data_IF_157069578348
#
_entry.id   IF_157069578348
#
_cell.length_a   1.000
_cell.length_b   1.000
_cell.length_c   1.000
_cell.angle_alpha   90.00
_cell.angle_beta   90.00
_cell.angle_gamma   90.00
#
_symmetry.space_group_name_H-M   'P 1'
#
loop_
_entity.id
_entity.type
_entity.pdbx_description
1 polymer ?
#
# COMPACT_ATOMS: atom_id res chain seq x y z
N UNK A 1 15.73 4.41 2.56
CA UNK A 1 15.45 3.21 3.37
C UNK A 1 16.37 2.29 2.79
N UNK A 2 17.22 1.29 3.71
CA UNK A 2 18.28 -0.20 3.38
C UNK A 2 17.18 -0.87 2.24
N UNK A 3 17.84 -1.46 0.92
CA UNK A 3 16.75 -2.86 1.01
C UNK A 3 17.12 -3.74 1.72
N UNK A 4 15.40 -4.48 2.15
CA UNK A 4 15.86 -5.60 2.57
C UNK A 4 15.93 -6.93 2.09
N UNK A 5 17.82 -6.97 2.53
CA UNK A 5 18.46 -8.24 2.37
C UNK A 5 18.42 -9.01 3.33
N UNK A 6 17.57 -9.96 3.03
CA UNK A 6 17.93 -11.34 4.23
C UNK A 6 19.04 -11.95 4.00
N UNK A 7 19.99 -12.16 4.80
CA UNK A 7 21.21 -13.39 4.79
C UNK A 7 22.16 -13.53 3.73
N UNK A 8 22.11 -11.66 2.58
CA UNK A 8 22.85 -11.27 1.50
C UNK A 8 22.12 -12.06 0.33
N UNK A 9 21.05 -12.54 -0.19
CA UNK A 9 20.06 -13.21 -0.81
C UNK A 9 19.81 -11.96 -1.50
N UNK A 10 20.44 -11.93 -2.70
CA UNK A 10 20.22 -10.69 -3.49
C UNK A 10 19.74 -11.09 -5.02
N UNK A 11 19.02 -11.91 -5.18
CA UNK A 11 18.39 -12.74 -6.74
C UNK A 11 17.07 -12.51 -7.30
N UNK A 12 16.33 -11.76 -6.47
CA UNK A 12 15.10 -10.86 -6.76
C UNK A 12 15.20 -9.30 -5.94
N UNK A 13 15.95 -8.16 -6.91
CA UNK A 13 15.80 -7.37 -6.04
C UNK A 13 14.61 -6.11 -6.16
N UNK A 14 14.30 -5.28 -5.19
CA UNK A 14 12.96 -4.31 -5.28
C UNK A 14 12.59 -3.72 -6.73
N UNK A 15 11.62 -2.74 -7.04
CA UNK A 15 11.66 -2.09 -7.91
C UNK A 15 12.60 -1.10 -7.88
N UNK A 16 13.21 -0.17 -8.61
CA UNK A 16 13.95 0.90 -8.95
C UNK A 16 13.14 2.23 -7.96
N UNK A 17 13.33 2.71 -7.08
CA UNK A 17 12.84 3.36 -5.76
C UNK A 17 13.33 4.63 -6.29
N UNK A 18 12.49 5.92 -5.69
CA UNK A 18 12.79 7.18 -5.52
C UNK A 18 12.87 7.54 -3.94
N UNK A 19 13.76 7.96 -3.80
CA UNK A 19 14.15 8.09 -2.39
C UNK A 19 14.01 9.89 -2.35
N UNK A 20 13.63 9.39 -0.92
CA UNK A 20 13.95 11.71 -0.42
C UNK A 20 15.02 12.11 -0.89
N UNK A 21 15.10 13.27 -1.49
CA UNK A 21 15.81 14.05 -1.40
C UNK A 21 16.70 14.57 -0.42
N UNK A 22 17.84 14.63 -0.34
CA UNK A 22 18.61 14.88 1.07
C UNK A 22 18.49 16.57 1.49
N UNK A 23 17.88 17.25 0.71
CA UNK A 23 17.13 18.57 1.64
C UNK A 23 16.06 18.36 2.46
N UNK A 24 15.08 17.04 2.27
CA UNK A 24 13.90 16.93 3.08
C UNK A 24 14.49 16.33 4.36
N UNK A 25 14.16 16.64 5.35
CA UNK A 25 14.75 16.37 6.88
C UNK A 25 13.60 16.58 7.78
N UNK A 26 13.64 15.53 9.01
CA UNK A 26 12.70 15.06 9.71
C UNK A 26 11.78 14.05 9.44
N UNK A 27 12.33 13.69 8.48
CA UNK A 27 12.02 11.90 7.93
C UNK A 27 12.39 11.28 9.07
N UNK A 28 11.10 9.94 9.79
CA UNK A 28 11.98 8.76 10.10
C UNK A 28 13.08 7.86 9.64
N UNK A 29 13.90 7.54 10.49
CA UNK A 29 15.05 6.92 10.04
C UNK A 29 14.31 5.48 10.64
N UNK A 30 14.69 4.73 9.78
CA UNK A 30 14.41 3.05 9.70
C UNK A 30 14.61 2.43 11.30
N UNK A 31 15.74 2.96 12.19
CA UNK A 31 15.93 2.56 13.46
C UNK A 31 15.07 3.30 14.35
N UNK A 32 14.73 4.46 13.90
CA UNK A 32 13.44 5.19 14.91
C UNK A 32 11.93 3.96 14.33
N UNK A 33 12.10 3.26 13.42
CA UNK A 33 10.80 2.54 13.29
C UNK A 33 10.67 1.63 13.84
N UNK A 34 11.76 0.85 13.46
CA UNK A 34 12.32 -0.22 14.22
C UNK A 34 12.25 -0.24 16.25
N UNK A 35 12.42 0.71 16.63
CA UNK A 35 12.34 1.42 18.10
C UNK A 35 10.99 1.36 18.87
N UNK A 36 9.71 1.29 17.72
CA UNK A 36 8.54 1.13 18.33
C UNK A 36 8.18 -0.40 18.30
N UNK A 37 7.00 -0.82 19.06
CA UNK A 37 6.32 -2.14 19.09
C UNK A 37 5.24 -2.26 17.43
N UNK A 38 5.64 -2.66 17.05
CA UNK A 38 4.60 -3.24 15.91
C UNK A 38 3.36 -3.35 16.01
N UNK A 39 2.48 -2.55 15.69
CA UNK A 39 0.59 -2.77 15.30
C UNK A 39 -0.08 -3.63 15.04
N UNK A 40 0.91 -3.93 13.98
CA UNK A 40 0.24 -5.63 13.05
C UNK A 40 1.07 -6.49 12.68
N UNK A 41 0.68 -8.10 12.73
CA UNK A 41 0.87 -8.88 12.15
C UNK A 41 1.42 -8.53 10.68
N UNK A 42 1.56 -9.60 9.91
CA UNK A 42 1.79 -9.76 8.29
C UNK A 42 0.42 -10.84 7.72
N UNK A 43 -0.63 -11.54 8.89
CA UNK A 43 -1.28 -11.42 8.81
C UNK A 43 -2.61 -11.14 8.99
N UNK A 44 -2.87 -10.14 10.27
CA UNK A 44 -3.51 -9.16 10.69
C UNK A 44 -3.71 -8.34 8.88
N UNK A 45 -2.44 -7.69 8.65
CA UNK A 45 -2.35 -6.87 7.33
C UNK A 45 -3.37 -7.28 6.79
N UNK A 46 -3.30 -8.56 5.93
CA UNK A 46 -4.16 -9.17 5.01
C UNK A 46 -5.70 -8.97 5.07
N UNK A 47 -5.69 -9.56 7.09
CA UNK A 47 -7.44 -9.66 7.01
C UNK A 47 -7.92 -8.55 6.76
N UNK A 48 -6.80 -7.07 7.08
CA UNK A 48 -7.62 -5.71 7.15
C UNK A 48 -7.92 -4.98 5.51
N UNK A 49 -6.79 -5.66 4.28
CA UNK A 49 -7.09 -5.56 3.13
C UNK A 49 -8.17 -6.70 2.74
N UNK A 50 -8.47 -7.95 2.85
CA UNK A 50 -9.04 -8.85 2.54
C UNK A 50 -10.87 -8.67 2.73
N UNK A 51 -10.84 -7.80 4.44
CA UNK A 51 -11.97 -6.92 4.25
C UNK A 51 -12.58 -5.53 4.15
N UNK A 52 -11.42 -4.91 3.38
CA UNK A 52 -11.81 -3.63 2.83
C UNK A 52 -11.42 -2.56 3.73
N UNK A 53 -11.24 -2.92 5.09
CA UNK A 53 -10.96 -2.34 6.44
C UNK A 53 -10.44 -1.38 6.43
N UNK A 54 -9.74 -0.70 5.46
CA UNK A 54 -8.80 0.05 5.31
C UNK A 54 -8.07 1.44 6.10
N UNK A 55 -9.38 1.77 7.03
CA UNK A 55 -9.09 2.64 7.86
C UNK A 55 -8.65 2.10 9.08
N UNK A 56 -8.25 1.27 9.33
CA UNK A 56 -7.60 0.56 10.86
C UNK A 56 -6.49 0.81 10.36
N UNK A 57 -5.74 1.14 9.13
CA UNK A 57 -4.09 0.70 8.83
C UNK A 57 -3.62 2.14 9.63
N UNK A 58 -2.81 2.50 10.26
CA UNK A 58 -2.56 3.46 11.68
C UNK A 58 -1.05 3.57 11.84
N UNK A 59 -0.30 4.56 12.12
CA UNK A 59 0.62 4.31 12.76
C UNK A 59 0.98 4.49 14.03
N UNK A 60 2.33 4.14 15.05
CA UNK A 60 1.91 4.56 16.24
C UNK A 60 1.52 5.82 16.70
N UNK A 61 1.40 5.96 18.03
CA UNK A 61 0.90 7.30 18.67
C UNK A 61 1.65 8.28 18.35
N UNK A 62 2.83 8.22 18.93
CA UNK A 62 4.68 8.77 18.91
C UNK A 62 4.69 9.09 17.33
N UNK A 63 4.86 8.03 16.39
CA UNK A 63 4.85 8.63 15.01
C UNK A 63 4.05 9.20 14.12
N UNK A 64 2.54 9.06 14.78
CA UNK A 64 1.72 9.92 14.34
C UNK A 64 1.53 11.46 14.47
N UNK A 65 2.20 11.72 15.63
CA UNK A 65 2.58 12.84 16.32
C UNK A 65 3.66 13.93 15.94
N UNK A 66 4.49 12.59 15.80
CA UNK A 66 5.85 13.52 14.59
C UNK A 66 5.28 13.53 12.85
N UNK A 67 4.79 12.89 12.66
CA UNK A 67 4.23 13.08 11.51
C UNK A 67 2.98 14.90 11.19
N UNK A 68 2.31 14.50 12.47
CA UNK A 68 1.48 15.94 12.44
C UNK A 68 2.64 17.25 12.80
N UNK A 69 3.59 16.76 12.82
CA UNK A 69 4.44 18.37 13.23
C UNK A 69 4.81 18.45 12.42
N UNK A 70 5.81 17.54 11.69
CA UNK A 70 6.26 17.54 10.37
C UNK A 70 5.47 17.80 9.13
N UNK A 71 4.01 17.43 9.02
CA UNK A 71 3.19 17.93 7.65
C UNK A 71 2.53 19.70 8.47
N UNK A 72 2.40 19.66 9.07
CA UNK A 72 2.48 20.96 10.04
C UNK A 72 3.21 22.08 9.48
N UNK A 73 4.42 21.73 9.68
CA UNK A 73 5.82 22.23 8.86
C UNK A 73 5.80 22.39 7.72
N UNK A 74 5.58 21.41 6.80
CA UNK A 74 5.83 20.80 5.84
C UNK A 74 4.37 21.75 4.52
N UNK A 75 3.22 22.08 5.28
CA UNK A 75 2.41 23.05 4.74
C UNK A 75 2.12 24.21 4.65
N UNK A 76 2.95 25.13 6.14
CA UNK A 76 3.45 25.86 5.73
C UNK A 76 4.47 26.23 5.10
N UNK A 77 5.69 25.63 4.53
CA UNK A 77 6.30 25.86 3.48
C UNK A 77 5.53 26.01 1.91
N UNK A 78 5.00 24.77 1.73
CA UNK A 78 4.24 24.23 0.35
C UNK A 78 2.87 24.64 -0.18
N UNK A 79 2.12 25.29 1.10
CA UNK A 79 0.77 25.24 1.19
C UNK A 79 -0.06 24.04 1.23
N UNK A 80 0.22 22.95 0.26
CA UNK A 80 -0.31 21.52 0.21
C UNK A 80 0.30 20.50 0.24
N UNK A 81 -0.15 19.28 0.46
CA UNK A 81 1.07 17.86 0.69
C UNK A 81 1.12 17.79 -1.13
N UNK A 82 0.20 18.18 -1.92
CA UNK A 82 0.47 18.20 -3.06
C UNK A 82 1.40 18.73 -3.93
N UNK A 83 1.78 20.29 -3.64
CA UNK A 83 2.70 20.80 -4.01
C UNK A 83 3.74 20.62 -2.99
N UNK A 84 3.79 20.41 -2.27
CA UNK A 84 5.51 19.48 -1.69
C UNK A 84 5.44 17.97 -2.35
N UNK A 85 4.52 17.61 -2.50
CA UNK A 85 4.51 15.89 -4.14
C UNK A 85 5.45 16.71 -5.28
N UNK A 86 5.06 17.58 -6.20
CA UNK A 86 5.32 18.16 -6.85
C UNK A 86 6.53 18.57 -7.15
N UNK A 87 6.82 19.09 -6.52
CA UNK A 87 7.80 20.63 -6.14
C UNK A 87 9.07 19.99 -5.44
N UNK A 88 8.77 18.72 -4.83
CA UNK A 88 10.34 18.34 -3.94
C UNK A 88 10.27 16.64 -3.94
N UNK A 89 9.21 16.23 -4.16
CA UNK A 89 9.39 14.10 -4.07
C UNK A 89 8.55 13.21 -5.98
N UNK A 90 7.96 13.81 -6.23
CA UNK A 90 7.54 13.20 -7.29
C UNK A 90 8.74 13.46 -8.53
N UNK A 91 9.28 12.60 -9.24
CA UNK A 91 10.22 12.79 -10.29
C UNK A 91 10.03 13.22 -11.76
N UNK A 92 8.13 13.54 -11.71
CA UNK A 92 7.54 14.21 -13.41
C UNK A 92 8.14 15.53 -13.72
N UNK A 93 8.89 15.04 -14.72
CA UNK A 93 8.71 16.83 -14.96
C UNK A 93 7.51 17.59 -15.81
N UNK A 94 7.35 18.55 -15.23
CA UNK A 94 6.29 19.50 -15.69
C UNK A 94 6.28 19.81 -17.12
N UNK A 95 5.59 19.26 -18.00
CA UNK A 95 5.13 19.22 -19.31
C UNK A 95 5.34 20.25 -19.81
N UNK A 96 6.18 20.52 -20.48
CA UNK A 96 6.40 22.10 -21.56
C UNK A 96 5.45 22.03 -22.81
N UNK A 97 4.66 21.32 -22.92
CA UNK A 97 2.95 21.45 -23.35
C UNK A 97 2.16 22.23 -22.99
N UNK A 98 2.06 23.35 -24.24
CA UNK A 98 0.86 24.65 -23.91
C UNK A 98 -0.39 23.94 -22.98
N UNK A 99 -0.26 24.69 -21.95
CA UNK A 99 -1.63 24.77 -21.35
C UNK A 99 -2.69 24.62 -21.66
N UNK A 100 -3.43 23.36 -22.04
CA UNK A 100 -4.86 22.64 -21.65
C UNK A 100 -4.81 23.07 -19.90
N UNK A 101 -6.35 23.98 -20.42
CA UNK A 101 -6.43 24.32 -18.85
C UNK A 101 -6.91 23.88 -18.16
N UNK A 102 -6.22 23.68 -16.52
CA UNK A 102 -7.01 23.19 -15.27
C UNK A 102 -7.85 22.82 -15.51
N UNK A 103 -8.82 21.90 -15.81
CA UNK A 103 -10.46 21.72 -15.70
C UNK A 103 -10.77 21.83 -14.48
N UNK A 104 -9.70 22.38 -13.54
CA UNK A 104 -10.22 22.04 -11.82
C UNK A 104 -10.46 23.32 -11.25
N UNK A 105 -12.30 23.52 -10.99
CA UNK A 105 -12.45 24.21 -9.81
C UNK A 105 -11.72 23.93 -8.48
N UNK A 106 -11.01 25.37 -8.42
CA UNK A 106 -9.91 25.43 -6.99
C UNK A 106 -11.17 25.90 -5.96
N UNK A 107 -12.38 25.94 -5.89
CA UNK A 107 -13.35 26.41 -4.69
C UNK A 107 -14.11 25.24 -4.44
N UNK A 108 -13.53 24.31 -3.65
CA UNK A 108 -14.45 23.83 -2.29
C UNK A 108 -13.82 24.08 -0.80
N UNK A 109 -13.79 24.80 0.05
CA UNK A 109 -13.37 25.27 0.83
C UNK A 109 -13.79 24.19 1.89
N UNK A 110 -12.83 23.58 2.54
CA UNK A 110 -13.21 22.86 3.98
C UNK A 110 -12.39 23.23 4.65
N UNK A 111 -12.53 24.58 5.27
CA UNK A 111 -11.55 25.12 6.33
C UNK A 111 -13.08 26.04 7.30
N UNK A 112 -13.30 25.04 8.20
CA UNK A 112 -13.77 25.25 9.55
C UNK A 112 -13.07 24.72 11.16
N UNK A 113 -12.69 25.04 11.55
CA UNK A 113 -12.11 24.97 12.86
C UNK A 113 -13.16 23.96 13.82
N UNK A 114 -12.94 22.83 14.36
CA UNK A 114 -13.68 21.60 15.28
C UNK A 114 -13.68 22.33 16.47
N UNK A 115 -15.53 22.47 16.85
CA UNK A 115 -15.88 23.17 18.36
C UNK A 115 -16.02 21.87 19.12
N UNK A 116 -15.65 22.14 20.67
CA UNK A 116 -15.24 21.22 21.46
C UNK A 116 -16.76 20.57 21.60
N UNK A 117 -16.12 18.87 22.16
CA UNK A 117 -17.66 18.71 22.93
C UNK A 117 -18.06 18.78 24.11
N UNK A 118 -19.45 18.64 23.95
CA UNK A 118 -20.17 18.47 25.24
C UNK A 118 -21.67 17.49 25.32
N UNK A 119 -21.56 16.58 26.74
CA UNK A 119 -22.47 15.72 26.10
C UNK A 119 -24.31 15.41 26.32
N UNK A 120 -24.88 14.62 26.20
CA UNK A 120 -26.15 14.24 26.05
C UNK A 120 -27.45 14.81 25.26
N UNK A 121 -28.58 14.55 24.61
CA UNK A 121 -29.37 13.96 24.78
C UNK A 121 -30.67 13.30 23.83
N UNK A 122 -31.16 12.48 23.97
CA UNK A 122 -31.99 11.30 22.88
C UNK A 122 -33.35 12.22 22.18
N UNK A 123 -33.33 12.10 20.72
CA UNK A 123 -34.75 11.76 20.01
C UNK A 123 -34.48 11.52 18.36
N UNK A 124 -35.44 10.50 17.93
CA UNK A 124 -35.81 10.03 16.98
C UNK A 124 -35.62 10.60 15.64
N UNK A 125 -35.38 10.21 14.56
CA UNK A 125 -35.03 10.56 12.99
C UNK A 125 -36.13 11.46 12.18
N UNK A 126 -35.47 11.64 10.89
CA UNK A 126 -36.06 12.03 9.96
C UNK A 126 -35.65 11.38 8.84
N UNK A 127 -36.41 11.08 8.04
CA UNK A 127 -35.65 9.80 6.28
C UNK A 127 -35.54 10.60 5.64
N UNK A 128 -34.70 10.41 4.09
CA UNK A 128 -33.50 10.70 4.03
C UNK A 128 -34.21 12.14 2.63
N UNK A 129 -33.37 12.80 2.30
CA UNK A 129 -33.09 14.06 1.14
C UNK A 129 -31.51 13.65 0.49
N UNK A 130 -31.96 12.96 -0.47
CA UNK A 130 -30.79 13.24 -1.77
C UNK A 130 -29.44 14.31 -1.93
N UNK A 131 -28.55 14.05 -2.48
CA UNK A 131 -27.60 14.60 -2.89
C UNK A 131 -25.96 14.72 -2.29
N UNK A 132 -25.77 13.17 -2.21
CA UNK A 132 -24.03 12.91 -2.27
C UNK A 132 -23.24 13.46 -2.84
N UNK A 133 -22.72 14.50 -3.39
CA UNK A 133 -22.04 15.08 -4.52
C UNK A 133 -20.49 14.20 -3.49
N UNK A 134 -20.38 13.29 -3.75
CA UNK A 134 -19.03 12.18 -3.86
C UNK A 134 -17.72 13.69 -4.13
N UNK A 135 -16.63 14.20 -3.17
CA UNK A 135 -15.74 14.50 -3.47
C UNK A 135 -14.88 14.25 -4.52
N UNK A 136 -14.87 14.62 -5.64
CA UNK A 136 -13.98 14.15 -7.10
C UNK A 136 -12.84 14.03 -6.58
N UNK A 137 -12.10 12.86 -6.69
CA UNK A 137 -10.56 12.27 -6.67
C UNK A 137 -10.29 11.91 -8.21
N UNK A 138 -8.85 12.93 -8.22
CA UNK A 138 -8.61 12.32 -9.83
C UNK A 138 -8.34 11.17 -9.76
N UNK A 139 -7.59 10.58 -8.42
CA UNK A 139 -7.48 8.81 -8.71
C UNK A 139 -8.66 8.00 -9.20
N UNK A 140 -9.93 8.56 -9.21
CA UNK A 140 -11.00 7.85 -9.61
C UNK A 140 -11.86 8.21 -10.62
N UNK A 141 -11.89 7.73 -11.56
CA UNK A 141 -13.31 8.48 -13.01
C UNK A 141 -14.58 8.15 -12.54
N UNK A 142 -15.45 9.27 -12.18
CA UNK A 142 -16.85 9.28 -12.02
C UNK A 142 -17.67 8.91 -13.24
N UNK A 143 -18.45 7.89 -12.80
CA UNK A 143 -19.11 7.45 -13.95
C UNK A 143 -20.20 8.61 -14.67
N UNK A 144 -20.87 9.85 -13.48
CA UNK A 144 -21.20 10.79 -14.02
C UNK A 144 -20.35 11.96 -14.88
N UNK A 145 -19.22 11.69 -15.01
CA UNK A 145 -18.12 12.79 -15.68
C UNK A 145 -18.46 11.93 -17.09
N UNK A 146 -18.24 10.39 -17.54
CA UNK A 146 -17.97 9.46 -17.82
C UNK A 146 -19.45 9.84 -19.43
N UNK A 147 -20.67 10.02 -18.49
CA UNK A 147 -22.45 10.13 -19.32
C UNK A 147 -22.14 11.46 -19.56
N UNK A 148 -21.57 12.26 -19.01
CA UNK A 148 -21.93 13.87 -19.48
C UNK A 148 -20.61 14.06 -20.96
N UNK A 149 -19.47 12.96 -21.37
CA UNK A 149 -18.99 13.27 -22.04
C UNK A 149 -19.86 12.88 -23.21
N UNK A 150 -20.40 11.34 -22.76
CA UNK A 150 -21.06 10.86 -24.31
C UNK A 150 -22.50 11.05 -24.43
N UNK A 151 -22.98 12.25 -23.45
CA UNK A 151 -24.27 13.07 -23.55
C UNK A 151 -24.28 13.91 -24.41
N UNK A 152 -23.22 15.09 -24.86
CA UNK A 152 -22.25 15.37 -25.95
C UNK A 152 -22.28 15.43 -26.74
N UNK A 153 -21.82 13.72 -26.91
CA UNK A 153 -21.76 13.83 -28.24
C UNK A 153 -23.04 13.06 -29.21
N UNK A 154 -24.03 12.71 -28.30
CA UNK A 154 -25.04 12.40 -28.78
C UNK A 154 -26.26 13.50 -28.94
N UNK A 155 -25.76 14.96 -28.82
CA UNK A 155 -26.61 16.20 -28.87
C UNK A 155 -26.22 17.24 -30.16
N UNK A 156 -25.07 16.30 -30.89
CA UNK A 156 -24.73 17.24 -31.82
C UNK A 156 -25.19 16.68 -33.17
N UNK A 157 -25.40 16.23 -33.22
CA UNK A 157 -26.00 14.86 -35.17
C UNK A 157 -27.32 15.31 -35.15
N UNK A 158 -27.88 16.76 -36.19
CA UNK A 158 -28.73 16.88 -37.06
C UNK A 158 -28.21 17.33 -38.08
N UNK A 159 -28.11 16.27 -39.26
CA UNK A 159 -27.82 16.26 -40.49
C UNK A 159 -26.98 16.58 -41.38
N UNK A 160 -25.97 15.99 -41.95
CA UNK A 160 -25.30 16.25 -42.73
C UNK A 160 -24.43 15.24 -43.10
N UNK A 161 -24.22 14.03 -44.06
CA UNK A 161 -23.20 13.74 -45.54
C UNK A 161 -21.54 13.27 -44.17
N UNK A 162 -21.52 12.06 -44.95
CA UNK A 162 -20.22 10.67 -44.94
C UNK A 162 -18.99 10.85 -45.27
N UNK A 163 -18.70 11.69 -43.75
CA UNK A 163 -16.97 11.08 -43.36
C UNK A 163 -16.91 10.24 -43.05
N UNK A 164 -16.32 8.95 -43.44
CA UNK A 164 -15.42 8.37 -42.36
C UNK A 164 -14.01 8.73 -41.65
N UNK A 165 -14.75 9.51 -40.97
CA UNK A 165 -13.74 10.21 -39.20
C UNK A 165 -13.43 9.13 -38.74
N UNK A 166 -12.56 8.42 -38.18
CA UNK A 166 -12.58 7.24 -37.28
C UNK A 166 -12.70 8.52 -35.93
N UNK A 167 -13.75 8.11 -35.21
CA UNK A 167 -13.98 8.79 -33.87
C UNK A 167 -13.00 7.50 -32.95
N UNK A 168 -11.57 8.40 -32.88
CA UNK A 168 -10.94 8.17 -31.68
C UNK A 168 -11.94 8.18 -30.71
N UNK A 169 -12.18 7.23 -30.15
CA UNK A 169 -12.81 6.63 -28.73
C UNK A 169 -12.04 7.50 -28.03
N UNK A 170 -11.39 8.48 -27.17
CA UNK A 170 -10.98 8.95 -26.19
C UNK A 170 -11.71 8.15 -25.24
N UNK A 171 -11.05 6.82 -24.45
CA UNK A 171 -11.50 5.89 -23.95
C UNK A 171 -10.35 6.72 -22.51
N UNK A 172 -11.22 6.93 -21.70
CA UNK A 172 -10.49 7.72 -20.74
C UNK A 172 -9.06 6.95 -20.08
N UNK A 173 -7.99 8.56 -20.27
CA UNK A 173 -7.06 7.20 -20.68
C UNK A 173 -6.47 7.04 -18.47
N UNK A 174 -5.85 5.71 -18.38
CA UNK A 174 -5.28 5.13 -17.03
C UNK A 174 -4.69 4.55 -17.18
N UNK A 175 -4.06 3.80 -16.01
CA UNK A 175 -2.35 3.45 -15.89
C UNK A 175 -3.06 1.98 -16.36
N UNK A 176 -2.15 1.22 -17.25
CA UNK A 176 -1.98 -0.17 -17.57
C UNK A 176 -0.73 -0.46 -17.40
N UNK A 177 -0.79 -2.04 -17.37
CA UNK A 177 0.13 -2.97 -17.59
C UNK A 177 0.72 -3.72 -18.89
N UNK A 178 1.52 -3.27 -19.36
CA UNK A 178 1.83 -3.81 -20.55
C UNK A 178 2.40 -5.25 -20.56
N UNK A 179 2.35 -6.66 -20.62
CA UNK A 179 2.58 -7.80 -20.39
C UNK A 179 4.29 -7.71 -20.67
N UNK A 180 4.64 -6.89 -22.08
CA UNK A 180 5.76 -7.25 -22.75
C UNK A 180 6.92 -6.31 -22.27
N UNK A 181 6.39 -5.16 -22.36
CA UNK A 181 6.81 -3.46 -22.22
C UNK A 181 6.92 -3.09 -20.70
N UNK A 182 5.93 -3.72 -19.63
CA UNK A 182 5.55 -3.30 -18.14
C UNK A 182 4.81 -2.06 -18.38
N UNK A 183 5.23 -1.08 -16.99
CA UNK A 183 4.55 0.14 -16.70
C UNK A 183 5.30 1.10 -17.76
N UNK A 184 4.23 2.00 -18.06
CA UNK A 184 5.58 3.36 -18.48
C UNK A 184 6.56 4.29 -17.62
N UNK A 185 7.39 4.41 -17.86
CA UNK A 185 8.14 5.35 -16.94
C UNK A 185 7.74 6.32 -16.71
N UNK A 186 7.46 6.84 -17.75
CA UNK A 186 6.89 8.49 -17.59
C UNK A 186 5.64 8.53 -17.14
N UNK A 187 4.69 7.72 -16.55
CA UNK A 187 3.59 7.82 -15.88
C UNK A 187 3.33 7.33 -14.42
N UNK A 188 4.55 6.45 -13.80
CA UNK A 188 4.54 6.43 -12.54
C UNK A 188 5.75 7.09 -12.03
N UNK A 189 5.86 6.34 -10.53
CA UNK A 189 6.38 6.66 -9.75
C UNK A 189 6.70 5.90 -8.63
N UNK A 190 7.58 4.87 -8.03
CA UNK A 190 7.62 4.21 -6.97
C UNK A 190 8.36 4.68 -6.00
N UNK A 191 7.34 5.32 -4.69
CA UNK A 191 8.42 6.03 -3.89
C UNK A 191 8.22 4.90 -2.19
N UNK A 192 8.99 5.04 -1.30
CA UNK A 192 9.40 4.57 0.09
C UNK A 192 8.09 5.78 0.61
N UNK A 193 7.20 5.23 1.53
CA UNK A 193 6.28 5.95 2.07
C UNK A 193 7.26 6.82 3.12
N UNK A 194 7.48 8.01 2.98
CA UNK A 194 8.41 8.93 4.01
C UNK A 194 7.78 8.87 5.36
N UNK A 195 6.50 8.79 5.28
CA UNK A 195 5.95 8.59 6.43
C UNK A 195 4.74 7.30 6.61
N UNK A 196 5.34 5.73 7.07
CA UNK A 196 4.92 4.47 6.75
C UNK A 196 3.64 4.29 7.98
N UNK A 197 2.71 3.61 7.57
CA UNK A 197 2.04 2.73 8.30
C UNK A 197 2.58 1.91 9.52
N UNK A 198 2.59 1.83 10.43
CA UNK A 198 3.31 0.92 11.94
C UNK A 198 3.09 -0.72 10.80
N UNK A 199 4.04 -1.35 10.00
CA UNK A 199 3.81 -2.57 9.38
C UNK A 199 5.10 -3.27 10.36
N UNK A 200 4.49 -4.64 9.77
CA UNK A 200 5.68 -5.81 10.28
C UNK A 200 7.05 -5.57 10.21
N UNK A 201 7.95 -6.14 10.87
CA UNK A 201 9.00 -5.73 10.76
C UNK A 201 10.19 -6.60 9.77
N UNK A 202 10.86 -6.05 8.91
CA UNK A 202 10.74 -6.89 7.49
C UNK A 202 10.32 -5.96 6.37
N UNK A 203 9.05 -5.43 6.82
CA UNK A 203 8.25 -5.32 5.81
C UNK A 203 8.29 -3.51 5.55
N UNK A 204 8.32 -3.08 4.48
CA UNK A 204 8.37 -1.55 3.83
C UNK A 204 7.23 -1.40 3.26
N UNK A 205 6.66 -0.07 3.11
CA UNK A 205 5.84 0.47 2.69
C UNK A 205 5.96 1.31 1.84
N UNK A 206 5.65 0.87 0.16
CA UNK A 206 5.54 1.94 -0.88
C UNK A 206 4.66 2.74 -1.01
N UNK A 207 4.64 3.69 -1.89
CA UNK A 207 3.64 4.49 -2.45
C UNK A 207 4.19 4.08 -4.32
N UNK A 208 3.16 3.67 -5.31
CA UNK A 208 3.42 3.75 -6.23
C UNK A 208 2.28 4.95 -7.09
N UNK A 209 3.38 6.23 -7.20
CA UNK A 209 2.31 6.96 -7.74
C UNK A 209 1.91 7.43 -9.12
N UNK A 210 0.93 8.11 -9.76
CA UNK A 210 0.72 7.96 -10.95
C UNK A 210 0.09 9.11 -11.44
N UNK A 211 0.65 9.51 -12.99
CA UNK A 211 0.34 10.91 -13.77
C UNK A 211 -0.99 10.77 -13.95
N UNK A 212 -1.52 9.39 -14.54
CA UNK A 212 -3.03 9.15 -14.91
C UNK A 212 -3.75 8.57 -13.68
N UNK A 213 -5.11 8.23 -13.64
CA UNK A 213 -6.12 7.65 -12.68
C UNK A 213 -5.37 6.07 -12.54
N UNK A 214 -5.30 5.49 -11.43
CA UNK A 214 -5.70 4.16 -11.26
C UNK A 214 -6.83 3.17 -11.46
N UNK A 215 -8.07 3.96 -10.69
CA UNK A 215 -9.37 3.38 -10.20
C UNK A 215 -9.87 3.69 -11.47
N UNK A 216 -10.71 2.91 -12.68
CA UNK A 216 -11.09 3.45 -13.62
C UNK A 216 -12.43 2.44 -14.01
N UNK A 217 -13.54 2.91 -14.38
CA UNK A 217 -14.75 2.30 -14.20
C UNK A 217 -14.67 0.98 -15.66
N UNK A 218 -13.24 1.05 -16.48
CA UNK A 218 -13.35 -0.10 -17.48
C UNK A 218 -12.52 -1.19 -16.59
N UNK A 219 -12.48 -1.03 -15.04
CA UNK A 219 -11.57 -2.36 -14.79
C UNK A 219 -12.83 -3.66 -14.22
N UNK A 220 -14.27 -2.50 -14.28
CA UNK A 220 -15.23 -3.82 -14.29
C UNK A 220 -16.36 -4.00 -14.88
N UNK A 221 -15.65 -3.09 -16.44
CA UNK A 221 -16.56 -3.60 -17.48
C UNK A 221 -17.77 -2.64 -17.13
N UNK A 222 -17.59 -1.59 -16.60
CA UNK A 222 -18.88 -0.38 -15.98
C UNK A 222 -19.75 -0.93 -15.50
N UNK A 223 -19.74 -2.05 -14.73
CA UNK A 223 -20.70 -2.13 -14.00
C UNK A 223 -20.88 -1.34 -13.27
N UNK A 224 -21.91 -0.79 -12.50
CA UNK A 224 -22.17 0.24 -11.92
C UNK A 224 -22.35 0.06 -10.35
N UNK A 225 -22.95 -0.98 -9.83
CA UNK A 225 -22.79 -1.90 -8.56
C UNK A 225 -21.25 -2.43 -7.81
N UNK A 226 -20.57 -3.30 -8.86
CA UNK A 226 -19.42 -3.20 -8.68
C UNK A 226 -18.33 -1.88 -8.57
N UNK A 227 -18.56 -0.72 -9.57
CA UNK A 227 -17.94 0.31 -9.73
C UNK A 227 -18.24 1.29 -7.87
N UNK A 228 -19.56 1.19 -7.62
CA UNK A 228 -19.79 1.57 -6.31
C UNK A 228 -19.31 0.82 -5.49
N UNK A 229 -19.65 -0.32 -5.53
CA UNK A 229 -18.20 -0.60 -3.95
C UNK A 229 -16.75 -0.59 -4.03
N UNK A 230 -15.91 -0.48 -5.51
CA UNK A 230 -14.57 0.01 -5.19
C UNK A 230 -14.83 1.28 -5.38
N UNK A 231 -15.36 2.37 -5.19
CA UNK A 231 -15.31 3.36 -4.66
C UNK A 231 -15.59 3.67 -3.08
N UNK A 232 -16.71 2.87 -2.71
CA UNK A 232 -16.92 2.48 -0.99
C UNK A 232 -15.52 2.03 -0.44
N UNK A 233 -14.68 0.72 -0.95
CA UNK A 233 -13.68 0.30 -0.43
C UNK A 233 -12.77 0.17 -0.64
N UNK A 234 -12.51 0.32 -2.12
CA UNK A 234 -11.18 0.89 -2.86
C UNK A 234 -10.89 -0.39 -3.66
N UNK A 235 -9.55 -0.97 -3.67
CA UNK A 235 -9.24 -2.09 -4.33
C UNK A 235 -8.01 -2.67 -3.35
N UNK A 236 -7.59 -3.95 -3.35
CA UNK A 236 -6.52 -4.75 -2.60
C UNK A 236 -6.25 -5.29 -3.47
N UNK A 237 -5.69 -6.30 -2.47
CA UNK A 237 -4.88 -8.05 -3.19
C UNK A 237 -3.76 -8.06 -2.68
N UNK A 238 -3.37 -10.04 -2.78
CA UNK A 238 -2.00 -9.84 -2.37
C UNK A 238 -1.53 -10.75 -3.84
N UNK A 239 0.25 -10.59 -3.86
CA UNK A 239 1.19 -11.27 -5.04
C UNK A 239 2.00 -12.17 -4.30
N UNK A 240 2.55 -12.76 -4.67
CA UNK A 240 3.90 -13.78 -4.35
C UNK A 240 3.36 -14.20 -3.60
N UNK A 241 2.04 -14.15 -2.82
CA UNK A 241 1.80 -15.67 -1.71
C UNK A 241 2.79 -16.65 -1.71
N UNK A 242 3.31 -17.02 -0.22
CA UNK A 242 4.29 -18.07 -0.14
C UNK A 242 3.26 -19.08 -0.37
N UNK A 243 3.51 -20.64 -0.99
CA UNK A 243 2.96 -21.68 -1.22
C UNK A 243 2.91 -22.66 0.60
N UNK A 244 1.79 -22.87 0.70
CA UNK A 244 1.64 -23.67 1.89
C UNK A 244 2.53 -24.20 1.98
N UNK A 245 3.38 -24.36 3.01
CA UNK A 245 4.51 -25.72 3.03
C UNK A 245 3.76 -26.45 4.12
N UNK A 246 3.86 -27.84 3.42
CA UNK A 246 3.15 -28.97 3.84
C UNK A 246 4.25 -29.27 5.20
N UNK A 247 3.76 -28.65 6.30
CA UNK A 247 4.75 -28.73 7.38
C UNK A 247 4.75 -30.20 7.94
N UNK A 248 5.99 -31.19 7.96
CA UNK A 248 5.88 -31.68 9.58
C UNK A 248 7.47 -31.52 10.35
N UNK A 249 8.09 -30.59 10.73
CA UNK A 249 9.43 -30.32 11.19
C UNK A 249 9.68 -29.51 12.22
N UNK A 250 8.69 -28.72 12.78
CA UNK A 250 8.91 -27.38 13.56
C UNK A 250 8.84 -28.54 15.22
N UNK A 251 9.49 -29.62 15.50
CA UNK A 251 9.37 -29.86 16.72
C UNK A 251 10.66 -28.75 17.58
N UNK A 252 10.74 -28.02 18.07
CA UNK A 252 11.90 -26.84 19.18
C UNK A 252 13.05 -28.22 19.38
N UNK A 253 13.94 -27.87 19.15
CA UNK A 253 15.07 -28.69 19.99
C UNK A 253 14.99 -29.43 21.35
N UNK A 254 14.89 -30.59 21.90
CA UNK A 254 14.60 -31.34 22.75
C UNK A 254 15.51 -31.17 23.47
N UNK A 255 15.76 -30.72 24.37
CA UNK A 255 16.81 -30.67 25.56
C UNK A 255 17.15 -31.87 26.09
N UNK A 256 18.17 -32.80 25.31
CA UNK A 256 18.63 -34.47 25.78
C UNK A 256 19.37 -34.19 26.91
N UNK A 257 18.70 -33.89 28.17
CA UNK A 257 19.69 -34.19 29.72
C UNK A 257 20.45 -35.46 29.35
N UNK A 258 21.81 -35.50 29.72
CA UNK A 258 22.79 -36.14 30.18
C UNK A 258 22.74 -36.14 31.24
N UNK A 259 22.75 -37.50 32.21
CA UNK A 259 22.86 -38.13 33.43
C UNK A 259 24.06 -37.98 34.12
N UNK A 260 23.93 -37.27 34.71
CA UNK A 260 24.52 -37.71 36.57
C UNK A 260 25.92 -37.62 36.63
N UNK A 261 26.41 -37.22 37.69
CA UNK A 261 27.38 -37.77 39.01
C UNK A 261 28.00 -36.65 39.73
N UNK A 262 28.02 -36.83 41.05
CA UNK A 262 27.90 -35.48 42.34
C UNK A 262 29.24 -35.23 42.89
N UNK A 263 29.23 -34.00 43.46
CA UNK A 263 29.86 -33.57 44.64
C UNK A 263 29.57 -32.27 45.06
N UNK A 264 28.83 -32.23 46.34
CA UNK A 264 29.15 -30.99 47.73
C UNK A 264 29.58 -29.62 47.71
N UNK A 265 28.78 -28.86 47.30
CA UNK A 265 28.25 -27.59 48.35
C UNK A 265 28.40 -26.84 48.26
N UNK A 266 27.73 -26.05 49.48
CA UNK A 266 26.92 -24.99 49.58
C UNK A 266 27.17 -23.46 49.36
N UNK A 267 26.62 -22.98 48.47
CA UNK A 267 26.60 -21.34 48.14
C UNK A 267 25.55 -20.75 47.93
N UNK A 268 24.97 -19.81 49.00
CA UNK A 268 23.93 -18.99 48.83
C UNK A 268 24.88 -18.15 48.13
N UNK A 269 24.25 -17.25 46.55
CA UNK A 269 24.73 -16.21 46.19
C UNK A 269 23.11 -16.30 45.40
N UNK A 270 23.57 -14.50 44.75
CA UNK A 270 22.47 -13.23 44.48
C UNK A 270 22.25 -13.84 42.58
N UNK A 271 21.20 -14.23 41.89
CA UNK A 271 21.19 -13.95 40.75
C UNK A 271 21.53 -12.77 39.73
N UNK A 272 21.42 -13.34 38.48
CA UNK A 272 21.17 -12.56 37.15
C UNK A 272 22.48 -12.12 37.12
N UNK A 273 23.28 -13.10 36.56
CA UNK A 273 24.17 -12.76 35.10
C UNK A 273 23.60 -13.82 33.75
N UNK A 274 22.82 -13.19 33.27
CA UNK A 274 22.38 -13.92 31.82
C UNK A 274 23.66 -13.49 30.96
N UNK A 275 24.14 -14.91 30.40
CA UNK A 275 25.38 -14.49 29.52
C UNK A 275 25.06 -14.07 28.33
N UNK A 276 25.58 -12.59 28.17
CA UNK A 276 24.99 -12.55 26.69
C UNK A 276 25.85 -13.75 25.53
N UNK A 277 24.88 -13.88 24.78
CA UNK A 277 25.12 -14.57 24.10
C UNK A 277 25.00 -13.16 22.49
N UNK A 278 25.76 -13.13 22.32
CA UNK A 278 25.78 -12.19 20.85
C UNK A 278 26.22 -13.28 19.63
N UNK A 279 25.30 -13.34 18.87
CA UNK A 279 25.69 -14.15 17.44
C UNK A 279 24.73 -13.16 16.48
N UNK A 280 25.21 -12.31 15.85
CA UNK A 280 24.33 -11.09 14.88
C UNK A 280 23.43 -12.20 13.51
N UNK A 281 22.46 -11.65 12.74
CA UNK A 281 21.66 -11.03 11.48
C UNK A 281 20.36 -10.97 12.14
N UNK A 282 19.08 -10.57 11.60
CA UNK A 282 18.18 -9.49 11.74
C UNK A 282 17.47 -11.32 12.03
N UNK A 283 16.57 -10.56 13.55
CA UNK A 283 15.98 -10.99 14.29
C UNK A 283 14.30 -10.77 14.27
N UNK A 284 13.88 -9.93 12.62
CA UNK A 284 12.63 -9.49 12.75
C UNK A 284 11.76 -10.87 12.26
N UNK A 285 12.27 -12.05 11.91
CA UNK A 285 11.49 -12.93 10.77
C UNK A 285 10.93 -13.86 12.34
N UNK A 286 12.13 -14.50 12.76
CA UNK A 286 11.83 -14.89 14.25
C UNK A 286 10.65 -14.06 15.29
N UNK A 287 10.82 -12.85 15.42
CA UNK A 287 9.75 -12.06 16.18
C UNK A 287 8.56 -11.82 15.56
N UNK A 288 8.36 -12.09 13.90
CA UNK A 288 6.94 -11.80 13.41
C UNK A 288 6.60 -13.25 13.46
N UNK A 289 7.27 -14.53 13.22
CA UNK A 289 6.53 -15.49 13.24
C UNK A 289 6.32 -16.33 14.86
N UNK A 290 6.91 -15.27 16.07
CA UNK A 290 6.92 -15.26 17.33
C UNK A 290 5.30 -14.99 17.73
N UNK A 291 4.89 -13.71 16.99
CA UNK A 291 4.00 -13.30 17.56
C UNK A 291 2.51 -13.45 16.40
N UNK A 292 3.03 -13.88 15.01
CA UNK A 292 1.51 -13.81 14.03
C UNK A 292 2.15 -15.77 13.48
N UNK A 293 2.78 -16.76 14.29
CA UNK A 293 2.65 -17.61 13.56
C UNK A 293 1.48 -18.92 12.80
N UNK A 294 0.76 -18.38 13.90
CA UNK A 294 -0.86 -18.99 13.67
C UNK A 294 -1.57 -18.62 12.74
N UNK A 295 -1.34 -16.89 12.26
CA UNK A 295 -2.35 -16.42 11.86
C UNK A 295 -1.41 -16.52 10.24
N UNK A 296 -0.03 -16.73 10.74
CA UNK A 296 0.87 -16.91 9.50
C UNK A 296 0.54 -18.55 8.63
N UNK A 297 0.08 -19.42 9.56
CA UNK A 297 -0.05 -20.54 8.62
C UNK A 297 -1.33 -20.27 8.02
N UNK A 298 -2.11 -20.00 8.42
CA UNK A 298 -3.64 -19.75 8.57
C UNK A 298 -3.33 -18.79 6.75
N UNK A 299 -2.81 -17.71 6.46
CA UNK A 299 -2.54 -17.24 5.64
C UNK A 299 -1.59 -17.79 4.18
N UNK A 300 -1.39 -19.02 4.89
CA UNK A 300 -0.04 -19.56 3.89
C UNK A 300 -0.84 -20.01 2.41
N UNK A 301 -0.24 -20.18 1.19
CA UNK A 301 -1.30 -20.00 -0.05
C UNK A 301 -2.66 -19.63 -0.42
N UNK A 302 -2.93 -18.30 1.00
CA UNK A 302 -4.38 -17.82 0.62
C UNK A 302 -4.06 -16.44 -0.45
N UNK A 303 -4.39 -16.50 -2.10
CA UNK A 303 -4.51 -15.92 -2.40
C UNK A 303 -5.82 -14.80 -2.13
N UNK A 304 -5.55 -13.74 -2.31
CA UNK A 304 -6.93 -12.48 -2.60
C UNK A 304 -6.78 -11.30 -3.87
N UNK A 305 -8.14 -11.08 -4.14
CA UNK A 305 -7.79 -10.02 -4.95
C UNK A 305 -9.14 -9.72 -5.39
N UNK A 306 -9.04 -8.00 -5.03
CA UNK A 306 -10.82 -7.56 -5.09
C UNK A 306 -11.38 -7.09 -6.22
N UNK A 307 -12.55 -7.16 -6.80
CA UNK A 307 -13.55 -7.13 -7.93
C UNK A 307 -12.42 -5.91 -8.99
N UNK A 308 -12.07 -5.78 -9.94
CA UNK A 308 -11.55 -4.67 -10.62
C UNK A 308 -10.16 -4.54 -10.42
N UNK A 309 -9.23 -5.49 -9.31
CA UNK A 309 -8.07 -5.22 -8.90
C UNK A 309 -6.79 -5.88 -9.80
N UNK A 310 -7.19 -6.90 -11.02
CA UNK A 310 -6.58 -7.66 -11.76
C UNK A 310 -5.38 -6.98 -12.15
N UNK A 311 -5.55 -5.23 -12.58
CA UNK A 311 -4.85 -4.53 -13.66
C UNK A 311 -3.48 -4.21 -12.15
N UNK A 312 -3.99 -3.56 -11.06
CA UNK A 312 -3.01 -3.51 -10.28
C UNK A 312 -2.24 -4.88 -9.94
N UNK A 313 -2.84 -6.06 -9.39
CA UNK A 313 -2.20 -6.82 -9.08
C UNK A 313 -0.95 -7.11 -10.22
N UNK A 314 -1.31 -6.96 -11.50
CA UNK A 314 -0.49 -7.42 -12.60
C UNK A 314 0.86 -6.34 -12.39
N UNK A 315 0.59 -5.04 -12.21
CA UNK A 315 1.54 -3.93 -11.91
C UNK A 315 2.52 -4.31 -11.06
N UNK A 316 1.91 -4.83 -9.62
CA UNK A 316 2.34 -5.09 -8.46
C UNK A 316 3.33 -6.51 -8.67
N UNK A 317 2.53 -7.31 -10.01
CA UNK A 317 4.23 -8.78 -10.03
C UNK A 317 5.02 -8.23 -10.72
N UNK A 318 4.63 -7.01 -11.74
CA UNK A 318 5.73 -6.16 -12.61
C UNK A 318 6.82 -5.29 -11.95
N UNK A 319 6.47 -5.05 -10.85
CA UNK A 319 7.63 -4.34 -9.95
C UNK A 319 8.09 -5.40 -8.55
N UNK A 320 7.27 -5.83 -8.06
CA UNK A 320 8.15 -7.03 -7.28
C UNK A 320 7.45 -8.51 -7.86
N UNK A 321 9.17 -8.78 -8.34
CA UNK A 321 9.05 -10.45 -8.86
C UNK A 321 8.42 -10.99 -7.46
N UNK A 322 7.77 -11.72 -8.07
CA UNK A 322 6.85 -13.00 -6.99
C UNK A 322 7.44 -13.77 -6.23
N UNK A 323 8.73 -14.00 -6.65
CA UNK A 323 10.37 -15.34 -6.19
C UNK A 323 10.36 -15.12 -5.51
N UNK A 324 10.85 -13.17 -5.00
CA UNK A 324 11.36 -12.51 -4.26
C UNK A 324 10.71 -12.35 -2.80
N UNK A 325 9.58 -11.92 -3.78
CA UNK A 325 8.69 -10.64 -2.63
C UNK A 325 6.98 -11.30 -2.74
N UNK A 326 6.52 -10.98 -1.19
CA UNK A 326 5.18 -11.20 -1.44
C UNK A 326 4.45 -9.94 -0.62
N UNK A 327 3.47 -9.68 -1.41
CA UNK A 327 3.12 -7.92 -1.30
C UNK A 327 1.65 -7.63 -1.00
N UNK A 328 1.54 -7.15 -0.33
CA UNK A 328 0.32 -6.86 0.01
C UNK A 328 -0.08 -5.56 -0.44
N UNK A 329 -0.90 -5.10 -1.32
CA UNK A 329 -1.49 -3.99 -1.87
C UNK A 329 -3.16 -3.19 -1.62
N UNK A 330 -2.92 -2.19 -1.67
CA UNK A 330 -4.51 -1.33 -1.50
C UNK A 330 -4.92 -0.16 -2.26
N UNK A 331 -5.42 0.23 -2.75
CA UNK A 331 -6.11 1.75 -3.70
C UNK A 331 -6.95 2.29 -2.22
N UNK A 332 -6.45 3.73 -1.95
CA UNK A 332 -7.60 3.81 -0.36
C UNK A 332 -8.90 4.17 -1.55
N UNK A 333 -10.57 4.13 -1.02
CA UNK A 333 -11.28 4.31 -1.68
C UNK A 333 -11.00 6.47 -1.50
N UNK A 334 -11.93 6.67 -2.42
CA UNK A 334 -12.09 8.44 -2.35
C UNK A 334 -12.23 8.94 -0.83
N UNK A 335 -13.10 8.60 0.06
CA UNK A 335 -12.82 9.32 1.57
C UNK A 335 -12.00 9.02 1.74
N UNK A 336 -11.15 8.15 1.96
CA UNK A 336 -9.50 7.92 2.75
C UNK A 336 -8.48 8.48 2.37
N UNK A 337 -8.59 9.10 1.13
CA UNK A 337 -7.49 9.66 -0.08
C UNK A 337 -6.59 10.76 0.89
N UNK A 338 -5.52 10.68 1.08
CA UNK A 338 -4.99 12.27 1.97
C UNK A 338 -4.32 13.31 0.65
N UNK A 339 -4.65 12.44 -0.37
CA UNK A 339 -3.54 13.70 -1.70
C UNK A 339 -4.29 13.15 -2.91
N UNK A 340 -5.88 13.69 -3.31
CA UNK A 340 -6.62 13.60 -4.22
C UNK A 340 -6.46 13.70 -5.62
N UNK A 341 -5.21 14.73 -5.63
CA UNK A 341 -4.61 15.26 -7.08
C UNK A 341 -4.05 14.36 -7.82
N UNK A 342 -3.48 13.35 -6.90
CA UNK A 342 -2.74 12.47 -7.37
C UNK A 342 -2.69 10.89 -7.40
N UNK A 343 -3.02 10.04 -8.43
CA UNK A 343 -3.56 8.63 -8.09
C UNK A 343 -2.16 8.04 -7.58
N UNK A 344 -2.56 7.25 -6.92
CA UNK A 344 -1.48 6.44 -6.34
C UNK A 344 -2.18 5.18 -5.22
N UNK A 345 -1.53 4.42 -4.98
CA UNK A 345 -1.65 2.91 -4.30
C UNK A 345 -0.33 2.71 -3.32
N UNK A 346 -0.76 2.03 -2.53
CA UNK A 346 0.44 1.52 -1.70
C UNK A 346 0.91 -0.02 -1.55
N UNK A 347 1.85 -0.16 -1.52
CA UNK A 347 2.60 -1.35 -1.53
C UNK A 347 2.86 -1.91 -0.06
N UNK A 348 2.93 -2.62 1.39
CA UNK A 348 3.86 -3.73 1.99
C UNK A 348 4.50 -4.17 0.95
N UNK A 349 5.71 -4.21 0.81
CA UNK A 349 6.13 -5.65 0.00
C UNK A 349 7.32 -5.78 1.46
N UNK A 350 6.74 -7.92 1.30
CA UNK A 350 8.10 -8.42 2.56
C UNK A 350 9.11 -9.31 1.77
N UNK A 351 10.50 -8.94 1.64
CA UNK A 351 11.18 -9.74 1.29
C UNK A 351 11.19 -11.35 2.06
N UNK A 352 10.88 -12.38 1.07
CA UNK A 352 11.05 -13.76 1.24
C UNK A 352 12.46 -14.34 1.49
N UNK A 353 12.41 -15.54 2.65
CA UNK A 353 13.17 -15.65 3.12
C UNK A 353 14.27 -16.53 2.02
N UNK A 354 15.41 -17.49 1.82
CA UNK A 354 16.10 -18.20 0.88
C UNK A 354 14.97 -18.84 0.41
N UNK A 355 14.44 -19.72 1.97
CA UNK A 355 13.87 -21.20 1.82
C UNK A 355 12.10 -20.76 1.01
N UNK A 356 11.38 -19.18 1.24
CA UNK A 356 10.52 -19.30 0.76
C UNK A 356 10.97 -18.87 -1.61
N UNK A 357 11.94 -18.43 -1.32
CA UNK A 357 12.52 -17.97 -2.70
C UNK A 357 12.66 -19.48 -3.26
N UNK A 358 13.71 -19.92 -2.75
CA UNK A 358 13.68 -21.64 -3.31
C UNK A 358 12.25 -22.79 -3.49
N UNK A 359 11.34 -22.21 -2.83
CA UNK A 359 10.14 -23.38 -2.86
C UNK A 359 9.31 -22.23 -3.84
N UNK A 360 9.32 -20.77 -4.58
CA UNK A 360 9.05 -20.47 -4.98
C UNK A 360 9.34 -20.95 -6.56
N UNK A 361 10.52 -20.72 -6.21
CA UNK A 361 11.10 -20.90 -8.03
C UNK A 361 11.02 -22.53 -8.39
N UNK A 362 11.05 -23.41 -7.45
CA UNK A 362 10.40 -24.72 -7.59
C UNK A 362 8.73 -24.57 -8.27
N UNK A 363 8.19 -24.06 -7.76
CA UNK A 363 6.44 -23.87 -8.10
C UNK A 363 6.44 -23.62 -9.68
N UNK A 364 7.50 -22.20 -9.93
CA UNK A 364 7.44 -21.83 -11.32
C UNK A 364 8.48 -22.94 -12.59
N UNK A 365 8.94 -23.65 -11.80
CA UNK A 365 9.91 -24.71 -13.05
C UNK A 365 9.14 -26.17 -12.64
N UNK A 366 7.32 -25.75 -12.34
CA UNK A 366 7.40 -27.45 -11.98
C UNK A 366 7.36 -28.90 -11.46
N UNK A 367 8.28 -28.46 -10.86
CA UNK A 367 8.66 -29.12 -9.64
C UNK A 367 8.23 -29.39 -8.14
N UNK A 368 7.26 -28.74 -7.42
CA UNK A 368 6.19 -28.84 -6.85
C UNK A 368 5.06 -29.07 -6.64
#
# INVERSE_FOLDING_TARGET
MSEVVYANDTRYPGPKSHPAPANVTGLPTQAELDAYPRLFTWGELKEIIMTGQLGQLMRNTEMQYKYDQWSAGMKKQFVSTENYLVHTRLPFKPTTSRAAEPTYDLSTSLDQPQPQCQPQSLLSPPTPASGSSTPSSVGFVSLASLKAVNGKLSKGKSDGESGEEEEEEHQAEYLRYDNENGLDPEKYAVLPNDWPYNVPYGVRHFCVWSKVPIAHPLLIDFDPAAWAKIEDEGLGGFTGVAPALSSPLLTPPSSTNGAATPGTTVGRGTGQGQNQLDLGKPDWYARDLRRGGKEMARWSGVEYESAGGAEVGKMVKGLWDERGWECIWFVNPPRLQSVPGFSHFHVFARRKTPEEIDAAEARLNGMA
#
